data_IF_849076178411
#
_entry.id   IF_849076178411
#
_cell.length_a   1.000
_cell.length_b   1.000
_cell.length_c   1.000
_cell.angle_alpha   90.00
_cell.angle_beta   90.00
_cell.angle_gamma   90.00
#
_symmetry.space_group_name_H-M   'P 1'
#
loop_
_entity.id
_entity.type
_entity.pdbx_description
1 polymer ?
#
# COMPACT_ATOMS: atom_id res chain seq x y z
N UNK A 1 -8.55 7.48 20.41
CA UNK A 1 -8.24 7.57 19.24
C UNK A 1 -7.38 8.50 18.45
N UNK A 2 -6.18 8.18 17.52
CA UNK A 2 -5.66 8.89 16.83
C UNK A 2 -5.57 8.82 15.56
N UNK A 3 -5.58 9.29 14.44
CA UNK A 3 -5.06 8.84 12.65
C UNK A 3 -3.44 8.92 13.40
N UNK A 4 -2.86 7.53 13.40
CA UNK A 4 -1.40 7.35 12.78
C UNK A 4 -1.26 7.90 11.67
N UNK A 5 -2.15 7.71 10.07
CA UNK A 5 -1.43 8.36 9.00
C UNK A 5 -2.76 8.07 8.01
N UNK A 6 -2.37 8.57 7.01
CA UNK A 6 -3.06 8.98 6.23
C UNK A 6 -2.70 8.38 4.56
N UNK A 7 -3.22 7.29 3.39
CA UNK A 7 -2.54 7.95 2.06
C UNK A 7 -3.82 7.97 1.21
N UNK A 8 -3.55 8.32 -0.10
CA UNK A 8 -4.55 8.76 -0.98
C UNK A 8 -3.78 8.34 -2.50
N UNK A 9 -4.52 7.31 -3.37
CA UNK A 9 -4.04 7.30 -4.65
C UNK A 9 -4.74 7.69 -5.54
N UNK A 10 -4.60 7.49 -6.94
CA UNK A 10 -4.99 7.88 -8.29
C UNK A 10 -4.56 7.26 -9.18
N UNK A 11 -5.26 6.41 -9.99
CA UNK A 11 -5.02 5.43 -10.95
C UNK A 11 -5.90 5.75 -12.26
N UNK A 12 -5.12 5.59 -13.26
CA UNK A 12 -5.43 5.67 -14.80
C UNK A 12 -6.20 4.32 -15.10
N UNK A 13 -7.26 3.76 -15.41
CA UNK A 13 -7.97 2.71 -15.35
C UNK A 13 -6.99 2.38 -16.94
N UNK A 14 -7.16 2.69 -18.16
CA UNK A 14 -6.67 2.47 -19.35
C UNK A 14 -5.05 2.66 -18.89
N UNK A 15 -4.56 3.23 -18.67
CA UNK A 15 -3.26 3.18 -18.75
C UNK A 15 -2.38 1.57 -17.51
N UNK A 16 -3.48 1.58 -16.81
CA UNK A 16 -3.32 0.71 -15.94
C UNK A 16 -4.04 -0.58 -16.65
N UNK A 17 -4.30 -0.95 -17.55
CA UNK A 17 -5.26 -1.95 -18.60
C UNK A 17 -3.73 -2.55 -19.30
N UNK A 18 -3.30 -1.19 -20.45
CA UNK A 18 -2.63 -1.21 -21.38
C UNK A 18 -1.35 -1.88 -20.49
N UNK A 19 -0.82 -1.64 -19.68
CA UNK A 19 0.33 -2.74 -18.85
C UNK A 19 -0.18 -3.62 -18.18
N UNK A 20 -1.07 -4.12 -17.79
CA UNK A 20 -2.05 -5.25 -17.26
C UNK A 20 -1.79 -6.68 -18.13
N UNK A 21 -2.15 -5.80 -19.16
CA UNK A 21 -1.84 -7.01 -21.24
C UNK A 21 -0.70 -7.05 -21.11
N UNK A 22 -0.15 -5.71 -21.25
CA UNK A 22 1.84 -6.11 -21.51
C UNK A 22 2.31 -7.66 -21.53
N UNK A 23 2.63 -8.34 -22.58
CA UNK A 23 3.46 -9.90 -22.67
C UNK A 23 4.49 -9.80 -21.50
N UNK A 24 4.35 -10.39 -20.64
CA UNK A 24 5.50 -10.80 -19.86
C UNK A 24 5.14 -9.99 -18.58
N UNK A 25 3.95 -8.58 -18.08
CA UNK A 25 3.29 -8.42 -17.14
C UNK A 25 3.30 -9.11 -15.82
N UNK A 26 3.74 -8.29 -15.07
CA UNK A 26 3.78 -8.92 -13.48
C UNK A 26 2.62 -8.13 -12.80
N UNK A 27 2.12 -7.39 -13.21
CA UNK A 27 1.13 -6.86 -12.13
C UNK A 27 0.04 -7.39 -11.71
N UNK A 28 -0.09 -8.74 -12.29
CA UNK A 28 -1.15 -10.16 -12.17
C UNK A 28 -0.66 -10.24 -10.98
N UNK A 29 0.67 -10.17 -10.44
CA UNK A 29 1.38 -11.31 -9.24
C UNK A 29 1.74 -10.13 -8.21
N UNK A 30 0.87 -9.01 -8.34
CA UNK A 30 0.54 -8.12 -6.97
C UNK A 30 -0.72 -8.03 -6.33
N UNK A 31 -1.45 -9.30 -7.00
CA UNK A 31 -2.54 -9.51 -6.27
C UNK A 31 -2.59 -10.81 -6.06
N UNK A 32 -3.31 -11.07 -4.47
CA UNK A 32 -4.05 -12.30 -4.15
C UNK A 32 -4.57 -12.93 -5.41
N UNK A 33 -4.68 -14.47 -5.21
CA UNK A 33 -5.63 -15.47 -6.17
C UNK A 33 -6.68 -14.63 -5.83
N UNK A 34 -7.86 -14.24 -4.52
CA UNK A 34 -9.05 -14.07 -4.10
C UNK A 34 -9.08 -12.56 -4.76
N UNK A 35 -8.28 -11.89 -4.36
CA UNK A 35 -8.24 -10.52 -5.08
C UNK A 35 -8.63 -10.61 -6.62
N UNK A 36 -7.91 -11.63 -7.39
CA UNK A 36 -8.23 -11.53 -8.96
C UNK A 36 -9.83 -12.47 -9.07
N UNK A 37 -9.94 -12.91 -8.47
CA UNK A 37 -11.39 -13.65 -8.56
C UNK A 37 -12.61 -12.82 -8.36
N UNK A 38 -12.11 -12.35 -7.15
CA UNK A 38 -13.42 -11.50 -6.94
C UNK A 38 -13.18 -10.02 -7.93
N UNK A 39 -12.70 -9.71 -8.42
CA UNK A 39 -12.06 -8.87 -9.66
C UNK A 39 -12.98 -9.36 -10.98
N UNK A 40 -12.64 -10.68 -10.99
CA UNK A 40 -13.32 -11.31 -12.68
C UNK A 40 -14.86 -11.40 -12.39
N UNK A 41 -15.36 -11.80 -11.04
CA UNK A 41 -16.70 -11.79 -10.73
C UNK A 41 -17.30 -10.03 -10.40
N UNK A 42 -16.84 -9.66 -10.30
CA UNK A 42 -17.25 -7.89 -10.14
C UNK A 42 -17.23 -7.64 -11.79
N UNK A 43 -16.08 -7.99 -12.53
CA UNK A 43 -16.27 -7.62 -13.67
C UNK A 43 -17.42 -8.20 -14.55
N UNK A 44 -17.71 -9.63 -14.41
CA UNK A 44 -19.03 -10.37 -14.75
C UNK A 44 -20.29 -9.69 -14.57
N UNK A 45 -20.41 -9.57 -13.30
CA UNK A 45 -21.58 -8.62 -12.73
C UNK A 45 -21.86 -7.32 -13.07
N UNK A 46 -20.92 -6.84 -13.54
CA UNK A 46 -20.77 -5.26 -13.54
C UNK A 46 -20.75 -4.49 -15.31
N UNK A 47 -20.95 -5.98 -16.28
CA UNK A 47 -20.49 -5.83 -17.58
C UNK A 47 -19.36 -4.98 -17.58
N UNK A 48 -18.34 -4.71 -17.47
CA UNK A 48 -17.32 -4.26 -17.64
C UNK A 48 -15.93 -4.90 -17.42
N UNK A 49 -14.42 -4.35 -17.52
CA UNK A 49 -13.51 -5.04 -17.26
C UNK A 49 -12.79 -5.11 -16.17
N UNK A 50 -12.05 -6.58 -15.89
CA UNK A 50 -11.74 -6.88 -15.02
C UNK A 50 -10.22 -5.33 -14.20
N UNK A 51 -9.62 -5.42 -15.21
CA UNK A 51 -8.91 -3.99 -15.23
C UNK A 51 -9.10 -2.95 -14.12
N UNK A 52 -10.59 -2.26 -14.67
CA UNK A 52 -11.30 -1.37 -13.83
C UNK A 52 -11.67 -1.87 -12.31
N UNK A 53 -11.83 -2.76 -11.99
CA UNK A 53 -11.54 -3.77 -10.68
C UNK A 53 -10.09 -3.79 -10.13
N UNK A 54 -9.61 -4.09 -10.17
CA UNK A 54 -8.29 -3.90 -10.34
C UNK A 54 -7.66 -2.70 -10.40
N UNK A 55 -7.44 -2.03 -11.34
CA UNK A 55 -7.13 -0.89 -10.68
C UNK A 55 -7.16 -0.02 -9.39
N UNK A 56 -8.75 -0.43 -9.14
CA UNK A 56 -9.20 0.65 -7.90
C UNK A 56 -8.53 -0.58 -6.68
N UNK A 57 -8.10 -1.75 -6.39
CA UNK A 57 -7.61 -2.81 -5.63
C UNK A 57 -6.08 -2.00 -5.75
N UNK A 58 -5.46 -1.47 -6.72
CA UNK A 58 -4.22 -1.32 -7.00
C UNK A 58 -3.84 -0.05 -6.47
N UNK A 59 -4.63 1.13 -6.85
CA UNK A 59 -5.29 2.45 -5.90
C UNK A 59 -5.11 2.40 -4.16
N UNK A 60 -6.26 1.08 -4.03
CA UNK A 60 -5.70 1.37 -2.54
C UNK A 60 -4.53 0.49 -2.10
N UNK A 61 -3.98 -0.26 -2.27
CA UNK A 61 -2.34 -1.00 -2.08
C UNK A 61 -1.62 0.48 -1.77
N UNK A 62 -1.28 0.93 -2.44
CA UNK A 62 -0.62 2.18 -3.24
C UNK A 62 -1.34 3.17 -1.74
N UNK A 63 -2.34 3.75 -1.63
CA UNK A 63 -2.80 3.97 -0.75
C UNK A 63 -2.54 3.70 0.94
N UNK A 64 -2.42 2.38 0.27
CA UNK A 64 -2.13 2.16 2.43
C UNK A 64 -0.52 2.05 2.35
N UNK A 65 0.17 1.59 1.72
CA UNK A 65 1.55 2.20 1.64
C UNK A 65 2.29 3.60 2.01
N UNK A 66 1.26 4.69 1.43
CA UNK A 66 1.25 5.54 1.98
C UNK A 66 1.18 6.23 3.01
N UNK A 67 -0.27 5.52 3.58
CA UNK A 67 -0.68 5.88 4.82
C UNK A 67 0.32 5.23 6.03
N UNK A 68 0.81 3.86 5.66
CA UNK A 68 2.09 3.31 6.48
C UNK A 68 3.00 3.79 6.55
N UNK A 69 3.64 4.58 5.09
CA UNK A 69 5.12 5.11 5.32
C UNK A 69 5.02 6.68 6.48
N UNK A 70 3.55 7.41 6.60
CA UNK A 70 3.48 8.24 7.50
C UNK A 70 3.41 8.12 8.99
N UNK A 71 2.46 6.73 9.48
CA UNK A 71 2.37 6.05 10.57
C UNK A 71 3.98 5.62 10.92
N UNK A 72 4.57 5.14 10.36
CA UNK A 72 6.40 4.74 10.69
C UNK A 72 6.90 5.86 10.83
N UNK A 73 6.74 6.75 10.82
CA UNK A 73 7.37 8.63 10.95
C UNK A 73 8.73 7.96 10.21
N UNK A 74 9.86 8.45 12.16
CA UNK A 74 11.44 8.47 11.79
C UNK A 74 11.53 6.78 12.03
N UNK A 75 10.96 5.64 11.71
CA UNK A 75 11.58 4.50 12.27
C UNK A 75 11.38 3.86 10.39
N UNK A 76 12.45 2.88 10.15
CA UNK A 76 13.13 2.43 9.23
C UNK A 76 11.89 1.70 8.68
N UNK A 77 12.04 1.69 7.40
CA UNK A 77 11.21 1.18 6.88
C UNK A 77 11.30 -0.68 6.89
N UNK A 78 10.52 -1.07 6.81
CA UNK A 78 10.68 -2.88 7.15
C UNK A 78 10.65 -3.66 5.56
N UNK A 79 10.51 -2.99 4.56
CA UNK A 79 10.32 -3.33 3.11
C UNK A 79 11.30 -2.08 2.51
N UNK A 80 11.85 -2.57 1.32
CA UNK A 80 11.73 -1.69 0.13
C UNK A 80 10.84 -1.75 -1.10
N UNK A 81 10.94 -0.99 -1.81
CA UNK A 81 9.57 -0.84 -3.08
C UNK A 81 10.13 -2.48 -4.11
N UNK A 82 11.08 -3.27 -3.76
CA UNK A 82 11.66 -4.06 -4.68
C UNK A 82 11.20 -5.23 -4.37
N UNK A 83 11.16 -5.34 -2.93
CA UNK A 83 10.68 -6.48 -1.80
C UNK A 83 9.04 -6.45 -1.13
N UNK A 84 8.02 -5.25 -1.24
CA UNK A 84 7.69 -4.61 -0.47
C UNK A 84 6.32 -6.23 -0.80
N UNK A 85 5.84 -7.10 0.00
CA UNK A 85 5.13 -8.25 -0.09
C UNK A 85 3.29 -8.02 -1.23
N UNK A 86 3.41 -7.05 -2.22
CA UNK A 86 2.40 -6.33 -2.08
C UNK A 86 0.92 -7.68 -2.06
N UNK A 87 1.17 -8.93 -2.83
CA UNK A 87 0.08 -10.11 -2.10
C UNK A 87 -0.15 -9.77 -1.24
N UNK A 88 0.17 -9.78 0.04
CA UNK A 88 0.30 -10.09 1.23
C UNK A 88 -0.82 -8.78 2.01
N UNK A 89 -1.31 -7.40 1.12
CA UNK A 89 -1.95 -6.49 1.34
C UNK A 89 -2.64 -7.02 0.50
N UNK A 90 -3.90 -7.48 0.96
CA UNK A 90 -5.16 -8.10 0.71
C UNK A 90 -6.63 -6.79 0.41
N UNK A 91 -7.39 -6.25 -0.59
CA UNK A 91 -8.58 -6.12 -0.50
C UNK A 91 -9.64 -6.24 -0.94
N UNK A 92 -10.46 -6.81 -0.50
CA UNK A 92 -11.41 -7.47 -0.44
C UNK A 92 -12.74 -6.99 -0.02
N UNK A 93 -14.12 -7.22 -1.21
CA UNK A 93 -15.27 -6.75 -0.64
C UNK A 93 -15.94 -8.01 0.56
N UNK A 94 -16.46 -7.29 0.93
CA UNK A 94 -17.75 -7.98 2.00
C UNK A 94 -19.08 -8.12 0.76
N UNK A 95 -19.74 -9.16 1.86
CA UNK A 95 -21.25 -9.39 1.18
C UNK A 95 -21.96 -8.12 0.87
N UNK A 96 -21.71 -6.96 1.20
CA UNK A 96 -22.45 -5.85 0.71
C UNK A 96 -21.38 -5.22 -0.43
N UNK A 97 -20.55 -5.47 -0.42
CA UNK A 97 -19.63 -4.59 -1.17
C UNK A 97 -19.01 -3.32 -0.82
N UNK A 98 -18.40 -3.44 0.43
CA UNK A 98 -17.48 -2.84 1.35
C UNK A 98 -16.17 -3.50 1.55
N UNK A 99 -15.39 -3.13 0.90
CA UNK A 99 -14.10 -3.32 0.61
C UNK A 99 -13.62 -3.36 2.18
N UNK A 100 -12.23 -4.33 2.30
CA UNK A 100 -11.93 -4.31 3.59
C UNK A 100 -10.05 -4.95 3.42
N UNK A 101 -9.37 -4.15 4.06
CA UNK A 101 -7.94 -4.38 3.88
C UNK A 101 -7.74 -5.89 4.78
N UNK A 102 -6.80 -6.93 4.30
CA UNK A 102 -6.53 -7.98 5.14
C UNK A 102 -5.53 -8.08 4.76
N UNK A 103 -4.73 -8.24 6.01
CA UNK A 103 -2.64 -7.94 6.34
C UNK A 103 -2.81 -9.24 6.28
N UNK A 104 -1.46 -10.34 5.74
CA UNK A 104 -1.32 -11.48 5.66
C UNK A 104 0.30 -11.59 5.76
N UNK A 105 1.01 -12.67 6.20
CA UNK A 105 1.86 -12.85 6.40
C UNK A 105 3.14 -12.51 7.04
N UNK A 106 4.18 -11.86 6.48
CA UNK A 106 5.38 -10.62 6.67
C UNK A 106 4.62 -9.47 6.95
N UNK A 107 4.08 -9.04 6.27
CA UNK A 107 3.65 -7.42 6.42
C UNK A 107 2.67 -7.48 7.47
N UNK A 108 1.92 -8.63 7.93
CA UNK A 108 0.13 -8.72 9.19
C UNK A 108 1.72 -8.19 9.98
N UNK A 109 2.82 -9.20 10.20
CA UNK A 109 3.74 -9.04 11.41
C UNK A 109 4.57 -7.50 11.61
N UNK A 110 5.09 -7.04 10.49
CA UNK A 110 5.86 -5.99 10.44
C UNK A 110 4.75 -4.35 11.09
N UNK A 111 3.53 -4.81 10.48
CA UNK A 111 2.13 -3.53 10.82
C UNK A 111 2.08 -3.54 12.23
N UNK A 112 1.78 -4.84 12.98
CA UNK A 112 1.88 -5.15 14.65
C UNK A 112 2.60 -4.15 15.15
N UNK A 113 3.78 -4.75 14.71
CA UNK A 113 5.43 -4.11 15.39
C UNK A 113 5.72 -3.21 15.39
N UNK A 114 4.68 -1.87 14.39
CA UNK A 114 5.03 -0.71 14.30
C UNK A 114 4.41 -0.08 15.51
N UNK A 115 2.91 -1.17 16.07
CA UNK A 115 2.20 -0.65 16.64
C UNK A 115 2.19 -0.47 18.53
N UNK A 116 2.72 -1.29 18.25
CA UNK A 116 3.44 -2.38 20.20
C UNK A 116 4.47 -0.61 20.46
N UNK A 117 5.10 -0.11 20.12
CA UNK A 117 6.17 0.88 20.50
C UNK A 117 5.54 2.61 20.97
N UNK A 118 6.01 2.37 21.80
CA UNK A 118 5.60 3.85 22.59
C UNK A 118 6.56 4.47 22.29
N UNK A 119 5.71 6.25 21.64
CA UNK A 119 6.60 7.21 21.36
C UNK A 119 6.94 8.02 22.80
N UNK A 120 8.31 7.69 22.85
CA UNK A 120 8.98 8.62 24.27
C UNK A 120 9.56 9.58 23.58
N UNK A 121 9.24 11.11 23.63
CA UNK A 121 9.40 11.88 22.74
C UNK A 121 10.74 12.70 23.18
N UNK A 122 11.52 13.54 22.47
CA UNK A 122 12.47 14.51 22.36
C UNK A 122 12.24 15.17 21.41
N UNK A 123 11.84 16.26 21.26
CA UNK A 123 11.97 17.45 20.33
C UNK A 123 12.82 17.76 19.09
N UNK A 124 12.11 18.00 18.01
CA UNK A 124 12.23 18.82 16.62
C UNK A 124 10.92 18.96 16.09
N UNK A 125 10.37 20.41 16.10
CA UNK A 125 9.46 20.99 15.26
C UNK A 125 10.74 21.29 14.32
N UNK A 126 10.11 20.61 13.17
CA UNK A 126 11.06 20.26 11.96
C UNK A 126 10.99 20.11 10.66
N UNK A 127 9.50 20.73 9.70
CA UNK A 127 9.65 20.64 8.61
C UNK A 127 8.06 18.83 8.50
N UNK A 128 7.47 19.65 7.90
CA UNK A 128 6.19 19.01 7.38
C UNK A 128 6.97 18.55 6.33
N UNK A 129 7.96 17.32 5.90
CA UNK A 129 8.01 16.65 5.01
C UNK A 129 6.96 15.75 4.26
N UNK A 130 6.67 17.43 3.32
CA UNK A 130 5.71 16.85 1.89
C UNK A 130 6.45 16.13 0.94
N UNK A 131 5.82 14.38 1.11
CA UNK A 131 6.73 13.42 0.64
C UNK A 131 5.41 13.48 -0.90
N UNK A 132 6.05 14.48 -1.47
CA UNK A 132 5.52 14.41 -3.15
C UNK A 132 5.76 13.19 -3.61
N UNK A 133 5.31 11.93 -3.68
CA UNK A 133 5.87 11.09 -4.51
C UNK A 133 5.34 11.08 -6.22
N UNK A 134 6.27 11.61 -6.97
CA UNK A 134 5.76 11.33 -8.07
C UNK A 134 5.59 9.93 -9.06
N UNK A 135 4.41 9.34 -8.20
CA UNK A 135 4.02 8.01 -8.58
C UNK A 135 3.06 8.54 -9.94
N UNK A 136 2.74 9.33 -10.26
CA UNK A 136 1.37 9.35 -11.14
C UNK A 136 1.73 10.33 -12.60
N UNK A 137 3.63 9.96 -12.80
CA UNK A 137 3.82 10.74 -13.91
C UNK A 137 4.95 8.93 -14.88
N UNK A 138 5.05 8.27 -14.41
CA UNK A 138 6.23 7.49 -15.27
C UNK A 138 5.51 5.52 -14.62
N UNK A 139 4.29 5.09 -14.82
CA UNK A 139 3.88 3.92 -14.55
C UNK A 139 4.02 2.95 -15.58
N UNK A 140 5.15 2.82 -15.73
CA UNK A 140 5.99 1.40 -16.01
C UNK A 140 6.56 0.91 -14.11
N UNK A 141 5.87 0.01 -14.25
CA UNK A 141 5.80 -0.91 -13.29
C UNK A 141 7.33 -1.51 -13.29
N UNK A 142 8.52 -0.80 -12.40
CA UNK A 142 9.79 -0.87 -12.72
C UNK A 142 10.76 -2.15 -11.60
N UNK A 143 10.13 -3.07 -12.45
CA UNK A 143 10.43 -4.77 -12.43
C UNK A 143 11.73 -5.09 -12.63
N UNK A 144 13.06 -4.66 -12.23
CA UNK A 144 14.35 -4.56 -12.61
C UNK A 144 14.64 -3.76 -13.86
N UNK A 145 15.33 -3.32 -14.07
CA UNK A 145 16.93 -2.78 -14.72
C UNK A 145 17.77 -3.33 -14.02
N UNK A 146 18.63 -3.63 -13.58
CA UNK A 146 19.49 -3.58 -13.08
C UNK A 146 20.42 -3.04 -13.86
N UNK A 147 21.29 -1.49 -12.94
CA UNK A 147 21.91 -0.72 -14.04
C UNK A 147 21.82 0.61 -15.15
N UNK A 148 21.52 1.45 -13.63
CA UNK A 148 21.97 2.96 -14.05
C UNK A 148 21.25 3.55 -12.37
N UNK A 149 22.11 3.90 -11.92
CA UNK A 149 22.05 4.87 -10.72
C UNK A 149 21.55 6.20 -11.18
N UNK A 150 19.93 6.67 -11.80
CA UNK A 150 19.22 7.95 -12.38
C UNK A 150 17.50 7.49 -11.72
N UNK A 151 17.33 6.78 -10.87
CA UNK A 151 15.78 6.59 -9.90
C UNK A 151 15.52 7.69 -9.57
N UNK A 152 14.47 8.34 -10.27
CA UNK A 152 13.93 9.86 -9.56
C UNK A 152 12.66 9.47 -8.46
N UNK A 153 12.68 8.57 -7.72
CA UNK A 153 11.83 7.58 -6.61
C UNK A 153 12.37 7.96 -5.24
N UNK A 154 12.05 8.21 -4.00
CA UNK A 154 12.37 8.51 -2.72
C UNK A 154 13.46 7.14 -2.27
N UNK A 155 14.50 6.75 -2.43
CA UNK A 155 14.68 5.38 -2.80
C UNK A 155 14.75 5.19 -0.66
N UNK A 156 13.82 4.24 -0.97
CA UNK A 156 13.93 3.25 0.60
C UNK A 156 15.19 2.65 1.19
N UNK A 157 15.95 3.27 1.18
CA UNK A 157 17.34 2.88 1.84
C UNK A 157 17.23 1.86 3.03
N UNK A 158 17.31 0.41 2.55
CA UNK A 158 17.36 -0.20 3.96
C UNK A 158 18.42 -0.10 4.73
N UNK A 159 18.40 0.46 5.40
CA UNK A 159 19.80 0.43 6.85
C UNK A 159 19.95 -0.91 7.27
N UNK A 160 20.59 -1.52 6.91
CA UNK A 160 20.59 -3.29 7.67
C UNK A 160 21.16 -2.67 9.31
N UNK A 161 20.53 -2.66 9.79
CA UNK A 161 21.37 -2.74 11.74
C UNK A 161 21.05 -3.82 12.45
N UNK A 162 22.11 -4.19 13.22
CA UNK A 162 21.93 -5.05 14.33
C UNK A 162 21.08 -5.59 14.99
N UNK A 163 20.56 -6.57 16.02
CA UNK A 163 19.92 -6.91 16.87
C UNK A 163 19.65 -5.34 17.69
N UNK A 164 18.24 -5.07 17.68
CA UNK A 164 17.94 -4.37 18.96
C UNK A 164 16.97 -4.97 19.74
N UNK A 165 16.89 -4.82 21.43
CA UNK A 165 16.52 -5.66 21.95
C UNK A 165 15.06 -5.62 22.05
N UNK A 166 14.56 -6.76 22.00
CA UNK A 166 12.82 -6.58 22.04
C UNK A 166 12.57 -6.14 23.60
N UNK A 167 11.80 -5.13 23.24
CA UNK A 167 11.00 -4.53 24.79
C UNK A 167 9.99 -5.18 24.64
N UNK A 168 9.47 -6.00 25.83
CA UNK A 168 8.07 -6.42 25.92
C UNK A 168 7.09 -5.62 26.21
N UNK A 169 6.37 -4.98 25.04
CA UNK A 169 5.84 -3.88 25.65
C UNK A 169 4.45 -4.54 25.93
N UNK A 170 3.24 -3.48 26.57
CA UNK A 170 1.95 -3.81 27.04
C UNK A 170 0.81 -3.64 25.76
N UNK A 171 -0.25 -4.10 25.51
CA UNK A 171 -1.08 -4.28 24.53
C UNK A 171 -1.90 -2.99 24.05
N UNK A 172 -1.18 -2.06 23.23
CA UNK A 172 -1.94 -1.45 22.63
C UNK A 172 -2.73 -1.68 21.81
N UNK A 173 -4.19 -1.44 21.83
CA UNK A 173 -4.78 -1.89 20.52
C UNK A 173 -4.46 -1.92 19.54
N UNK A 174 -4.20 -3.13 18.38
CA UNK A 174 -3.65 -3.10 17.50
C UNK A 174 -4.04 -2.17 16.13
N UNK A 175 -3.35 -1.34 15.49
CA UNK A 175 -4.47 -0.33 14.23
C UNK A 175 -4.91 -0.94 13.87
N UNK A 176 -6.30 0.28 13.47
CA UNK A 176 -7.17 -0.39 12.51
C UNK A 176 -6.90 0.54 11.03
N UNK A 177 -7.16 -0.64 10.13
CA UNK A 177 -6.97 0.00 8.50
C UNK A 177 -8.60 0.43 7.89
N UNK A 178 -8.60 1.66 7.59
CA UNK A 178 -10.16 2.09 7.14
C UNK A 178 -9.97 2.22 5.53
N UNK A 179 -9.85 1.69 5.02
CA UNK A 179 -9.92 2.30 3.15
C UNK A 179 -11.43 2.32 2.42
N UNK A 180 -11.67 3.13 1.89
CA UNK A 180 -12.53 3.43 0.63
C UNK A 180 -11.77 3.44 -0.62
N UNK A 181 -12.47 2.97 -1.24
CA UNK A 181 -12.17 3.05 -2.82
C UNK A 181 -13.63 3.59 -3.94
N UNK A 182 -13.26 4.04 -5.14
CA UNK A 182 -14.00 4.73 -5.85
C UNK A 182 -13.01 4.65 -7.17
N UNK A 183 -14.40 3.66 -7.83
CA UNK A 183 -14.13 4.24 -9.43
C UNK A 183 -15.32 4.83 -10.33
N UNK A 184 -14.56 5.72 -11.11
CA UNK A 184 -15.84 6.81 -11.51
C UNK A 184 -15.14 6.95 -13.18
N UNK A 185 -15.58 6.54 -13.98
CA UNK A 185 -15.13 6.46 -15.26
C UNK A 185 -13.84 6.21 -15.49
N UNK A 186 -12.82 6.89 -15.87
CA UNK A 186 -11.54 6.88 -16.33
C UNK A 186 -10.27 6.25 -15.39
N UNK A 187 -11.20 6.73 -14.39
CA UNK A 187 -10.22 6.87 -13.06
C UNK A 187 -10.43 6.22 -11.77
N UNK A 188 -9.20 5.45 -11.43
CA UNK A 188 -9.80 4.74 -9.44
C UNK A 188 -8.74 5.44 -8.92
N UNK A 189 -9.56 5.67 -7.90
CA UNK A 189 -8.79 6.18 -6.38
C UNK A 189 -9.33 5.65 -5.13
N UNK A 190 -8.38 5.45 -4.15
CA UNK A 190 -8.59 5.33 -2.89
C UNK A 190 -8.09 5.63 -1.60
N UNK A 191 -8.57 6.19 -0.77
CA UNK A 191 -8.47 6.82 0.73
C UNK A 191 -8.07 5.47 1.82
N UNK A 192 -6.76 5.91 2.70
CA UNK A 192 -6.30 4.64 3.33
C UNK A 192 -6.20 5.45 4.38
N UNK A 193 -6.77 5.14 5.83
CA UNK A 193 -6.52 6.07 7.28
C UNK A 193 -6.22 4.90 8.56
N UNK A 194 -4.93 5.04 8.68
CA UNK A 194 -4.43 4.16 9.72
C UNK A 194 -4.67 4.88 11.12
N UNK A 195 -5.74 4.14 12.07
CA UNK A 195 -5.72 4.71 14.00
C UNK A 195 -5.75 4.07 14.47
N UNK A 196 -5.01 4.28 15.21
CA UNK A 196 -5.03 3.62 16.90
C UNK A 196 -6.16 4.05 18.29
N UNK A 197 -7.10 2.84 18.56
CA UNK A 197 -7.74 3.47 19.73
C UNK A 197 -7.35 4.30 20.79
#
# INVERSE_FOLDING_TARGET
>A
MGVLGLGHDVVDVAAFAEQLSEPGSRIRNLFSVRELRQASERARVKNDGEAVHLAAKWAGKEAFLKAWCEALGERPYPFTLDDFPWREVEILDDSRGVPHMMLTGKISQAFRDVSGGSVIGAGRRGGASVFQTDYAGSSRIALADAGRDNSPYAVMHGRRYGDVPVAVVSAAESPVVHISLSHDGPIASAVVIISSD
#
